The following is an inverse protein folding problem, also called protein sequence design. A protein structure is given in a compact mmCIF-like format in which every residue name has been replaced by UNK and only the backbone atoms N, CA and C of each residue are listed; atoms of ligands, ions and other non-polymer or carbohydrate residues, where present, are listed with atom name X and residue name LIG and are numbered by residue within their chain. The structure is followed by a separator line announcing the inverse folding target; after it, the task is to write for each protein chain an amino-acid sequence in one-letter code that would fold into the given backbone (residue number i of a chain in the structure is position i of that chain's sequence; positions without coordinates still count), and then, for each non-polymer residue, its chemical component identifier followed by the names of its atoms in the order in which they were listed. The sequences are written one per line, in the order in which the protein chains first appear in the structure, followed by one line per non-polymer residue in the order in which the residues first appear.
data_IF_605262208607
#
_entry.id   IF_605262208607
#
_cell.length_a   1.000
_cell.length_b   1.000
_cell.length_c   1.000
_cell.angle_alpha   90.00
_cell.angle_beta   90.00
_cell.angle_gamma   90.00
#
_symmetry.space_group_name_H-M   'P 1'
#
loop_
_entity.id
_entity.type
_entity.pdbx_description
1 polymer ?
#
# COMPACT_ATOMS: atom_id res chain seq x y z
N UNK A 1 31.80 -2.69 10.36
CA UNK A 1 31.82 -1.22 10.20
C UNK A 1 30.72 -0.66 9.25
N UNK A 2 30.73 -1.23 8.01
CA UNK A 2 29.21 -0.45 7.16
C UNK A 2 27.82 -1.16 7.87
N UNK A 3 27.69 -1.87 8.07
CA UNK A 3 26.43 -1.89 9.55
C UNK A 3 26.07 -0.77 10.60
N UNK A 4 27.00 -0.69 10.89
CA UNK A 4 26.89 0.53 12.26
C UNK A 4 26.76 1.53 11.86
N UNK A 5 27.79 1.97 10.15
CA UNK A 5 27.60 3.52 9.57
C UNK A 5 26.52 3.57 9.16
N UNK A 6 25.75 2.54 8.51
CA UNK A 6 24.79 2.78 7.73
C UNK A 6 23.25 2.93 8.80
N UNK A 7 23.20 2.27 9.87
CA UNK A 7 22.65 2.46 11.20
C UNK A 7 22.57 3.96 11.42
N UNK A 8 23.82 4.49 12.04
CA UNK A 8 24.15 5.60 12.74
C UNK A 8 23.62 6.99 11.12
N UNK A 9 23.50 6.16 10.05
CA UNK A 9 23.08 7.33 8.64
C UNK A 9 21.78 7.16 8.56
N UNK A 10 20.92 6.20 8.77
CA UNK A 10 19.85 6.10 8.32
C UNK A 10 18.77 6.78 9.98
N UNK A 11 19.45 6.43 11.30
CA UNK A 11 19.30 7.78 12.36
C UNK A 11 18.88 8.82 12.11
N UNK A 12 20.41 9.35 11.76
CA UNK A 12 20.59 10.63 11.24
C UNK A 12 19.52 11.60 10.25
N UNK A 13 19.52 10.74 9.05
CA UNK A 13 18.64 11.26 8.43
C UNK A 13 17.12 11.06 8.85
N UNK A 14 16.34 10.04 9.88
CA UNK A 14 15.30 10.55 10.53
C UNK A 14 15.21 11.77 10.91
N UNK A 15 16.50 11.80 12.15
CA UNK A 15 16.20 13.23 12.73
C UNK A 15 16.22 14.24 11.99
N UNK A 16 16.79 14.34 10.56
CA UNK A 16 16.75 15.92 10.19
C UNK A 16 15.51 15.67 9.11
N UNK A 17 14.80 14.70 8.84
CA UNK A 17 13.94 14.76 8.39
C UNK A 17 12.58 15.15 9.32
N UNK A 18 12.75 14.96 10.52
CA UNK A 18 11.28 15.21 11.73
C UNK A 18 11.55 16.37 11.77
N UNK A 19 12.86 17.45 11.79
CA UNK A 19 13.49 18.80 12.39
C UNK A 19 13.23 19.26 11.53
N UNK A 20 13.27 18.96 9.68
CA UNK A 20 12.41 19.58 9.06
C UNK A 20 10.59 19.92 8.69
N UNK A 21 10.28 18.82 9.35
CA UNK A 21 9.24 18.55 9.45
C UNK A 21 8.50 19.54 10.79
N UNK A 22 9.08 19.58 11.77
CA UNK A 22 9.07 20.38 12.60
C UNK A 22 9.01 21.92 12.58
N UNK A 23 10.10 22.19 11.47
CA UNK A 23 10.55 23.50 11.07
C UNK A 23 9.13 24.06 9.89
N UNK A 24 8.98 22.99 8.95
CA UNK A 24 8.39 23.63 7.93
C UNK A 24 6.28 23.96 8.59
N UNK A 25 6.18 23.25 9.96
CA UNK A 25 4.93 23.35 10.65
C UNK A 25 4.90 24.19 11.43
N UNK A 26 6.36 25.11 11.81
CA UNK A 26 6.19 26.43 12.70
C UNK A 26 5.52 26.20 14.41
N UNK A 27 5.83 24.74 15.02
CA UNK A 27 4.57 24.35 15.55
C UNK A 27 5.58 24.53 17.16
N UNK A 28 5.19 25.48 18.17
CA UNK A 28 6.05 25.43 19.48
C UNK A 28 5.42 24.12 20.11
N UNK A 29 6.43 23.36 20.45
CA UNK A 29 5.76 22.20 20.95
C UNK A 29 5.21 21.51 22.40
N UNK A 30 4.57 22.84 22.57
CA UNK A 30 3.69 22.93 23.78
C UNK A 30 2.48 22.83 23.75
N UNK A 31 1.65 23.03 22.20
CA UNK A 31 0.29 23.47 22.07
C UNK A 31 -0.33 22.25 21.45
N UNK A 32 -1.50 21.75 21.97
CA UNK A 32 -2.56 20.79 21.56
C UNK A 32 -2.71 20.58 20.29
N UNK A 33 -2.42 22.47 19.49
CA UNK A 33 -3.33 22.84 18.05
C UNK A 33 -1.80 21.84 17.19
N UNK A 34 -0.60 22.10 17.96
CA UNK A 34 0.52 21.42 17.29
C UNK A 34 0.68 20.18 17.17
N UNK A 35 0.37 19.36 18.10
CA UNK A 35 0.27 17.96 17.95
C UNK A 35 -0.57 17.10 17.34
N UNK A 36 -1.86 17.99 17.22
CA UNK A 36 -3.20 17.69 16.11
C UNK A 36 -2.94 18.19 14.43
N UNK A 37 -2.08 18.62 14.24
CA UNK A 37 -1.99 19.15 12.87
C UNK A 37 -0.74 18.12 12.76
N UNK A 38 0.34 17.86 13.46
CA UNK A 38 1.39 16.78 13.31
C UNK A 38 0.72 15.77 13.40
N UNK A 39 -0.37 14.92 13.97
CA UNK A 39 -1.32 13.98 13.91
C UNK A 39 -2.18 13.68 12.50
N UNK A 40 -2.26 15.06 12.10
CA UNK A 40 -3.13 15.01 10.92
C UNK A 40 -1.87 14.80 9.73
N UNK A 41 -1.16 15.68 9.50
CA UNK A 41 -0.02 15.48 8.52
C UNK A 41 0.93 14.27 8.74
N UNK A 42 0.91 13.77 9.69
CA UNK A 42 1.52 11.83 9.39
C UNK A 42 0.96 10.68 9.19
N UNK A 43 -0.58 11.13 9.81
CA UNK A 43 -0.99 9.95 10.01
C UNK A 43 -1.81 9.85 8.82
N UNK A 44 -2.91 11.48 8.36
CA UNK A 44 -2.61 10.89 6.33
C UNK A 44 -2.14 10.72 5.35
N UNK A 45 -0.47 11.94 5.79
CA UNK A 45 0.22 11.71 4.71
C UNK A 45 0.86 10.66 4.88
N UNK A 46 1.16 10.15 6.22
CA UNK A 46 1.56 8.80 6.13
C UNK A 46 0.60 7.40 5.18
N UNK A 47 -0.25 7.57 5.88
CA UNK A 47 -1.44 6.58 4.87
C UNK A 47 -1.35 6.80 3.56
N UNK A 48 -1.16 8.13 2.89
CA UNK A 48 -1.17 8.28 1.62
C UNK A 48 0.40 7.64 1.06
N UNK A 49 1.18 7.95 1.52
CA UNK A 49 2.22 7.80 1.26
C UNK A 49 2.38 5.77 1.15
N UNK A 50 2.09 5.49 2.24
CA UNK A 50 1.95 3.92 2.69
C UNK A 50 0.96 2.99 1.18
N UNK A 51 -0.03 3.89 1.40
CA UNK A 51 -0.65 3.56 -0.36
C UNK A 51 -0.54 3.03 -1.24
N UNK A 52 0.10 4.41 -1.40
CA UNK A 52 1.23 4.54 -2.75
C UNK A 52 2.51 3.68 -3.10
N UNK A 53 3.12 3.17 -1.57
CA UNK A 53 4.07 2.45 -1.38
C UNK A 53 3.72 0.67 -1.78
N UNK A 54 2.43 0.55 -1.05
CA UNK A 54 1.68 -0.74 -1.18
C UNK A 54 1.32 -1.43 -2.35
N UNK A 55 1.24 -1.03 -3.56
CA UNK A 55 1.48 -1.50 -4.78
C UNK A 55 2.77 -1.91 -5.33
N UNK A 56 3.52 -1.14 -5.11
CA UNK A 56 4.89 -0.93 -5.27
C UNK A 56 5.48 -2.38 -4.91
N UNK A 57 5.32 -2.30 -3.38
CA UNK A 57 6.03 -3.18 -2.42
C UNK A 57 5.05 -4.76 -2.62
N UNK A 58 3.85 -4.90 -3.17
CA UNK A 58 2.93 -5.54 -3.34
C UNK A 58 3.66 -6.53 -5.10
N UNK A 59 3.38 -5.56 -5.56
CA UNK A 59 4.68 -6.15 -7.05
C UNK A 59 6.04 -6.87 -7.22
N UNK A 60 6.92 -5.86 -6.10
CA UNK A 60 8.21 -6.51 -6.03
C UNK A 60 8.21 -7.84 -4.75
N UNK A 61 6.71 -7.75 -3.64
CA UNK A 61 6.95 -9.00 -3.00
C UNK A 61 6.92 -9.71 -3.39
N UNK A 62 6.06 -10.25 -4.51
CA UNK A 62 5.42 -11.56 -5.38
C UNK A 62 6.08 -12.22 -6.62
N UNK A 63 7.44 -11.01 -7.10
CA UNK A 63 8.29 -11.07 -7.80
C UNK A 63 7.36 -10.85 -9.12
N UNK A 64 6.37 -10.52 -9.22
CA UNK A 64 5.07 -10.63 -10.38
C UNK A 64 5.57 -8.69 -11.20
N UNK A 65 5.81 -9.41 -12.27
CA UNK A 65 6.01 -9.07 -13.40
C UNK A 65 4.69 -8.91 -14.39
N UNK A 66 3.71 -7.56 -14.58
CA UNK A 66 2.67 -7.07 -15.01
C UNK A 66 2.54 -8.02 -16.59
N UNK A 67 2.07 -9.14 -16.81
CA UNK A 67 1.86 -9.89 -17.90
C UNK A 67 0.91 -8.79 -18.60
N UNK A 68 0.93 -7.90 -19.51
CA UNK A 68 0.50 -7.30 -20.34
C UNK A 68 0.03 -7.83 -21.81
N UNK A 69 0.77 -9.24 -22.07
CA UNK A 69 0.24 -10.24 -23.14
C UNK A 69 0.57 -11.24 -22.65
N UNK A 70 -0.54 -12.28 -22.69
CA UNK A 70 -0.35 -13.37 -22.55
C UNK A 70 0.57 -14.56 -23.42
N UNK A 71 1.88 -15.09 -22.88
CA UNK A 71 2.74 -15.92 -23.67
C UNK A 71 2.12 -16.71 -23.56
N UNK A 72 1.49 -17.87 -23.03
CA UNK A 72 1.29 -19.48 -22.63
C UNK A 72 -0.48 -19.65 -22.41
N UNK A 73 -0.03 -21.07 -22.61
CA UNK A 73 -1.59 -21.50 -22.27
C UNK A 73 -2.00 -21.18 -20.45
N UNK A 74 -1.11 -21.55 -19.98
CA UNK A 74 -1.59 -21.62 -18.31
C UNK A 74 -1.72 -20.09 -17.88
N UNK A 75 -1.46 -19.29 -18.67
CA UNK A 75 -1.83 -18.12 -18.48
C UNK A 75 -3.06 -17.03 -19.24
N UNK A 76 -3.37 -17.81 -20.06
CA UNK A 76 -4.98 -17.95 -20.69
C UNK A 76 -5.87 -18.88 -19.92
N UNK A 77 -5.44 -19.65 -19.43
CA UNK A 77 -6.34 -20.71 -18.28
C UNK A 77 -6.42 -19.69 -16.78
N UNK A 78 -5.71 -19.31 -16.42
CA UNK A 78 -5.87 -18.18 -15.29
C UNK A 78 -6.84 -16.78 -15.57
N UNK A 79 -6.08 -16.47 -16.68
CA UNK A 79 -7.28 -15.01 -17.40
C UNK A 79 -8.62 -15.67 -17.53
N UNK A 80 -8.94 -16.46 -17.91
CA UNK A 80 -9.99 -16.94 -17.68
C UNK A 80 -10.89 -17.54 -16.63
N UNK A 81 -10.29 -18.41 -15.83
CA UNK A 81 -10.56 -18.77 -14.63
C UNK A 81 -11.04 -17.28 -13.58
N UNK A 82 -10.35 -15.94 -13.72
CA UNK A 82 -10.26 -14.77 -13.07
C UNK A 82 -11.68 -14.53 -13.82
N UNK A 83 -11.83 -14.49 -14.92
CA UNK A 83 -13.18 -13.71 -15.91
C UNK A 83 -14.20 -14.04 -15.15
N UNK A 84 -14.18 -15.85 -15.03
CA UNK A 84 -15.29 -16.66 -14.59
C UNK A 84 -16.40 -16.04 -13.32
N UNK A 85 -14.71 -15.85 -12.19
CA UNK A 85 -14.79 -15.49 -11.14
C UNK A 85 -15.62 -14.15 -11.12
N UNK A 86 -14.62 -13.41 -11.10
CA UNK A 86 -15.39 -12.00 -11.21
C UNK A 86 -16.79 -11.63 -11.84
N UNK A 87 -17.27 -12.06 -12.77
CA UNK A 87 -18.30 -12.13 -13.45
C UNK A 87 -19.40 -12.71 -12.30
N UNK A 88 -19.01 -14.03 -11.83
CA UNK A 88 -19.92 -14.47 -10.74
C UNK A 88 -20.29 -13.58 -9.37
N UNK A 89 -18.95 -13.17 -8.79
CA UNK A 89 -19.33 -12.55 -7.94
C UNK A 89 -19.92 -11.06 -7.97
N UNK A 90 -19.47 -10.45 -9.70
CA UNK A 90 -20.54 -9.45 -9.55
C UNK A 90 -22.29 -9.49 -9.95
N UNK A 91 -22.40 -10.56 -10.39
CA UNK A 91 -23.77 -11.34 -10.32
C UNK A 91 -24.46 -11.35 -8.56
N UNK A 92 -23.56 -12.02 -8.05
CA UNK A 92 -23.93 -12.50 -6.70
C UNK A 92 -24.02 -11.13 -5.97
N UNK A 93 -23.26 -10.01 -6.21
CA UNK A 93 -23.89 -8.69 -5.41
C UNK A 93 -25.06 -8.02 -6.20
N UNK A 94 -25.07 -7.77 -7.22
CA UNK A 94 -26.48 -7.19 -7.75
C UNK A 94 -27.56 -8.18 -8.00
N UNK A 95 -27.75 -9.64 -7.36
CA UNK A 95 -28.56 -10.08 -6.97
C UNK A 95 -29.14 -10.69 -5.57
N UNK A 96 -28.17 -9.91 -4.57
CA UNK A 96 -28.47 -9.82 -3.13
C UNK A 96 -28.17 -11.05 -2.29
N UNK A 97 -27.22 -11.46 -2.37
CA UNK A 97 -26.26 -12.38 -1.44
C UNK A 97 -26.72 -13.62 -1.39
N UNK A 98 -27.45 -14.49 -2.58
CA UNK A 98 -27.10 -15.81 -3.06
C UNK A 98 -26.23 -16.59 -3.62
N UNK A 99 -25.20 -17.03 -2.64
CA UNK A 99 -24.31 -17.88 -3.60
C UNK A 99 -24.89 -18.78 -3.74
N UNK A 100 -25.14 -19.35 -5.37
CA UNK A 100 -25.33 -20.31 -5.83
C UNK A 100 -24.14 -21.60 -5.33
N UNK A 101 -24.69 -22.43 -4.16
CA UNK A 101 -23.82 -24.08 -4.00
C UNK A 101 -23.54 -24.68 -4.67
N UNK A 102 -22.27 -24.21 -5.42
CA UNK A 102 -21.62 -25.29 -6.24
C UNK A 102 -22.10 -26.57 -6.26
N UNK A 103 -23.20 -27.51 -6.38
CA UNK A 103 -23.53 -29.04 -6.60
C UNK A 103 -22.14 -29.47 -7.46
N UNK A 104 -20.74 -30.02 -6.44
CA UNK A 104 -20.59 -31.51 -6.79
C UNK A 104 -19.28 -31.68 -5.51
#
# INVERSE_FOLDING_TARGET
MMRIALFLLTNLAVMVVFGLVLSLTGIQSSSMTGLLIMALLFGFGGSIVSLMMSKWMALKSVGGEVIEQPRNEQERWLLQTVARQSEQVRHCHAAGGAVPRAGH
#
